data_IF_174777844836
#
_entry.id   IF_174777844836
#
_cell.length_a   1.000
_cell.length_b   1.000
_cell.length_c   1.000
_cell.angle_alpha   90.00
_cell.angle_beta   90.00
_cell.angle_gamma   90.00
#
_symmetry.space_group_name_H-M   'P 1'
#
loop_
_entity.id
_entity.type
_entity.pdbx_description
1 polymer ?
#
# COMPACT_ATOMS: atom_id res chain seq x y z
N UNK A 1 -46.21 3.46 -10.53
CA UNK A 1 -45.23 4.90 -11.48
C UNK A 1 -44.16 4.44 -11.82
N UNK A 2 -43.30 3.88 -12.89
CA UNK A 2 -42.40 3.32 -13.44
C UNK A 2 -41.42 3.97 -13.19
N UNK A 3 -40.03 3.62 -12.36
CA UNK A 3 -38.89 4.47 -12.87
C UNK A 3 -38.57 4.98 -14.25
N UNK A 4 -38.33 5.38 -14.97
CA UNK A 4 -37.53 5.30 -16.19
C UNK A 4 -36.07 5.71 -16.04
N UNK A 5 -35.99 4.38 -16.16
CA UNK A 5 -34.36 4.63 -16.31
C UNK A 5 -33.48 5.41 -17.43
N UNK A 6 -34.34 5.55 -18.67
CA UNK A 6 -33.90 6.16 -19.85
C UNK A 6 -33.16 7.70 -19.64
N UNK A 7 -33.78 8.74 -18.51
CA UNK A 7 -33.73 9.98 -18.15
C UNK A 7 -31.98 10.38 -17.74
N UNK A 8 -31.50 9.14 -16.94
CA UNK A 8 -30.23 9.41 -16.63
C UNK A 8 -29.01 9.05 -18.00
N UNK A 9 -29.54 9.13 -19.14
CA UNK A 9 -28.46 9.36 -20.18
C UNK A 9 -28.10 10.40 -20.97
N UNK A 10 -28.70 11.39 -20.84
CA UNK A 10 -29.00 12.49 -21.56
C UNK A 10 -28.78 13.25 -20.79
N UNK A 11 -27.32 13.30 -20.26
CA UNK A 11 -26.46 14.31 -19.85
C UNK A 11 -25.68 15.60 -20.86
N UNK A 12 -25.83 16.73 -20.85
CA UNK A 12 -25.36 17.66 -22.25
C UNK A 12 -24.28 17.71 -22.02
N UNK A 13 -23.42 18.02 -22.91
CA UNK A 13 -21.50 17.99 -23.29
C UNK A 13 -20.88 18.86 -22.25
N UNK A 14 -21.88 20.04 -21.95
CA UNK A 14 -21.56 20.56 -20.83
C UNK A 14 -21.03 20.41 -19.28
N UNK A 15 -21.86 19.50 -19.02
CA UNK A 15 -21.68 19.13 -17.75
C UNK A 15 -19.84 18.24 -17.45
N UNK A 16 -19.46 17.34 -18.85
CA UNK A 16 -18.61 16.66 -18.68
C UNK A 16 -17.53 17.19 -18.73
N UNK A 17 -17.59 18.29 -18.93
CA UNK A 17 -16.12 19.85 -18.80
C UNK A 17 -16.13 19.82 -17.18
N UNK A 18 -17.33 20.13 -16.64
CA UNK A 18 -17.64 20.56 -15.09
C UNK A 18 -17.50 19.31 -14.09
N UNK A 19 -17.78 17.93 -14.54
CA UNK A 19 -17.27 17.35 -13.92
C UNK A 19 -15.70 16.28 -14.45
N UNK A 20 -15.62 16.28 -15.21
CA UNK A 20 -13.93 16.56 -14.98
C UNK A 20 -13.06 17.01 -14.45
N UNK A 21 -13.32 19.03 -14.61
CA UNK A 21 -12.65 19.77 -13.66
C UNK A 21 -12.96 19.38 -12.24
N UNK A 22 -13.82 19.61 -11.47
CA UNK A 22 -14.21 18.38 -9.96
C UNK A 22 -13.33 17.79 -10.15
N UNK A 23 -13.36 16.61 -11.11
CA UNK A 23 -12.82 15.52 -11.00
C UNK A 23 -11.08 15.84 -10.55
N UNK A 24 -10.60 16.90 -11.46
CA UNK A 24 -9.32 17.12 -11.00
C UNK A 24 -8.73 18.08 -9.86
N UNK A 25 -9.66 18.79 -9.53
CA UNK A 25 -9.61 19.68 -8.45
C UNK A 25 -10.10 18.97 -6.99
N UNK A 26 -11.04 18.07 -6.76
CA UNK A 26 -11.72 17.03 -5.89
C UNK A 26 -10.49 15.56 -6.70
N UNK A 27 -8.96 15.83 -6.70
CA UNK A 27 -8.43 14.36 -6.61
C UNK A 27 -8.93 13.76 -5.36
N UNK A 28 -9.52 12.77 -4.93
CA UNK A 28 -9.07 12.07 -3.91
C UNK A 28 -7.31 11.99 -3.98
N UNK A 29 -7.30 12.38 -2.42
CA UNK A 29 -6.14 11.83 -2.52
C UNK A 29 -5.62 10.65 -2.16
N UNK A 30 -5.10 10.38 -3.66
CA UNK A 30 -4.01 8.78 -3.38
C UNK A 30 -2.97 8.83 -2.64
N UNK A 31 -3.49 8.15 -1.65
CA UNK A 31 -2.04 7.74 -0.74
C UNK A 31 -0.65 7.58 -1.89
N UNK A 32 -0.03 8.44 -2.29
CA UNK A 32 1.26 8.54 -2.20
C UNK A 32 2.28 7.87 -1.26
N UNK A 33 2.41 6.56 -1.20
CA UNK A 33 3.42 6.51 -1.34
C UNK A 33 4.36 7.03 -1.40
N UNK A 34 5.02 7.82 -0.20
CA UNK A 34 6.52 8.74 -0.59
C UNK A 34 7.43 7.72 -1.16
N UNK A 35 8.00 7.95 -1.93
CA UNK A 35 9.38 7.76 -3.22
C UNK A 35 10.23 7.02 -1.84
N UNK A 36 11.09 5.96 -1.79
CA UNK A 36 11.88 6.12 -0.91
C UNK A 36 13.14 6.68 -1.07
N UNK A 37 13.69 7.42 0.23
CA UNK A 37 14.99 8.17 0.09
C UNK A 37 15.91 7.35 -0.45
N UNK A 38 16.04 6.30 -0.23
CA UNK A 38 17.10 5.65 -1.12
C UNK A 38 16.40 3.82 -0.38
N UNK A 39 17.22 3.24 -2.15
CA UNK A 39 16.88 1.32 -1.39
C UNK A 39 18.50 0.80 -1.84
N UNK A 40 18.53 0.30 -0.88
CA UNK A 40 20.21 -0.76 -0.23
C UNK A 40 19.76 -2.21 -0.74
N UNK A 41 20.24 -3.00 -1.50
CA UNK A 41 19.76 -4.55 -1.73
C UNK A 41 21.39 -5.14 -1.36
N UNK A 42 21.00 -6.39 -1.24
CA UNK A 42 22.23 -7.30 -0.43
C UNK A 42 22.80 -7.58 -1.72
N UNK A 43 24.06 -7.62 -1.56
CA UNK A 43 25.32 -8.18 -2.98
C UNK A 43 25.58 -9.65 -2.73
N UNK A 44 24.82 -10.42 -1.98
CA UNK A 44 24.46 -12.11 -2.00
C UNK A 44 23.77 -12.61 -3.37
N UNK A 45 23.09 -11.22 -4.37
CA UNK A 45 22.21 -12.10 -5.81
C UNK A 45 20.92 -11.96 -4.77
N UNK A 46 19.65 -12.77 -5.91
CA UNK A 46 18.38 -12.99 -6.07
C UNK A 46 18.11 -14.18 -5.31
N UNK A 47 17.32 -14.77 -4.44
CA UNK A 47 16.32 -15.81 -4.53
C UNK A 47 16.03 -16.08 -5.34
N UNK A 48 15.30 -17.44 -5.76
CA UNK A 48 14.72 -18.33 -6.44
C UNK A 48 13.04 -18.06 -6.20
N UNK A 49 12.56 -17.69 -7.43
CA UNK A 49 11.39 -17.40 -7.59
C UNK A 49 10.30 -18.71 -7.18
N UNK A 50 9.56 -18.66 -6.20
CA UNK A 50 8.01 -19.64 -5.66
C UNK A 50 9.04 -20.48 -4.99
N UNK A 51 10.56 -19.80 -4.03
CA UNK A 51 11.19 -20.31 -2.57
C UNK A 51 10.16 -20.20 -1.34
N UNK A 52 10.79 -21.67 -0.66
CA UNK A 52 10.36 -20.87 0.86
C UNK A 52 10.63 -20.15 1.26
N UNK A 53 11.78 -18.81 1.52
CA UNK A 53 12.14 -18.41 1.41
C UNK A 53 11.26 -16.88 1.04
N UNK A 54 11.07 -17.19 -0.23
CA UNK A 54 10.01 -15.73 -0.97
C UNK A 54 8.74 -15.51 0.02
N UNK A 55 8.28 -17.00 -0.11
CA UNK A 55 6.91 -17.09 1.17
C UNK A 55 7.17 -16.40 2.11
N UNK A 56 8.13 -16.75 2.65
CA UNK A 56 9.12 -16.27 4.42
C UNK A 56 8.86 -14.82 4.34
N UNK A 57 9.66 -14.24 3.04
CA UNK A 57 9.50 -12.89 3.01
C UNK A 57 8.15 -12.22 2.58
N UNK A 58 7.26 -12.63 2.09
CA UNK A 58 5.87 -12.42 1.91
C UNK A 58 5.40 -12.17 2.81
N UNK A 59 5.45 -13.25 3.26
CA UNK A 59 4.43 -13.47 5.21
C UNK A 59 5.13 -12.38 6.16
N UNK A 60 6.69 -12.09 6.37
CA UNK A 60 7.06 -11.02 6.85
C UNK A 60 6.63 -9.68 6.86
N UNK A 61 6.99 -9.74 5.30
CA UNK A 61 6.22 -7.92 4.98
C UNK A 61 4.57 -7.87 5.01
N UNK A 62 4.06 -8.85 5.02
CA UNK A 62 2.42 -8.19 5.56
C UNK A 62 2.49 -8.31 6.94
N UNK A 63 2.64 -8.89 7.72
CA UNK A 63 2.91 -8.49 9.37
C UNK A 63 3.58 -7.01 9.52
N UNK A 64 4.32 -6.92 9.19
CA UNK A 64 4.89 -5.23 9.29
C UNK A 64 3.40 -3.89 8.84
N UNK A 65 2.75 -4.73 8.32
CA UNK A 65 1.65 -3.88 7.64
C UNK A 65 0.28 -4.45 7.92
N UNK A 66 0.29 -5.28 8.58
CA UNK A 66 -1.16 -5.24 9.28
C UNK A 66 -1.20 -5.25 10.82
N UNK A 67 0.08 -4.89 11.44
CA UNK A 67 0.03 -5.07 12.57
C UNK A 67 -0.10 -3.92 13.03
N UNK A 68 -2.24 -3.66 13.78
CA UNK A 68 -2.48 -2.65 14.43
C UNK A 68 -2.31 -2.34 16.17
N UNK A 69 -1.25 -3.30 16.47
CA UNK A 69 -0.55 -3.02 17.46
C UNK A 69 0.71 -2.36 17.59
N UNK A 70 0.74 -1.14 17.11
CA UNK A 70 1.78 -0.36 16.65
C UNK A 70 2.18 0.61 18.36
N UNK A 71 2.73 -0.11 18.95
CA UNK A 71 2.52 0.62 20.57
C UNK A 71 3.75 1.67 20.64
N UNK A 72 5.16 1.26 19.64
CA UNK A 72 6.19 2.20 19.40
C UNK A 72 6.86 2.95 18.37
N UNK A 73 5.80 2.43 16.97
CA UNK A 73 6.45 2.72 15.58
C UNK A 73 7.56 1.93 15.19
N UNK A 74 7.88 0.88 16.06
CA UNK A 74 9.21 -0.13 15.71
C UNK A 74 8.90 -1.71 15.99
N UNK A 75 9.53 -2.62 14.97
CA UNK A 75 9.49 -3.68 15.19
C UNK A 75 10.67 -4.47 14.81
N UNK A 76 10.61 -5.74 15.67
CA UNK A 76 11.87 -6.36 15.08
C UNK A 76 10.97 -7.97 15.24
N UNK A 77 11.04 -8.40 13.72
CA UNK A 77 10.32 -9.77 13.43
C UNK A 77 11.17 -10.53 12.43
N UNK A 78 10.60 -11.99 12.96
CA UNK A 78 11.27 -13.20 11.95
C UNK A 78 10.41 -13.88 11.29
N UNK A 79 10.63 -14.34 10.00
CA UNK A 79 10.08 -15.82 9.58
C UNK A 79 10.07 -16.77 9.20
N UNK A 80 9.77 -17.58 9.12
CA UNK A 80 10.21 -19.67 8.64
C UNK A 80 10.95 -19.99 10.26
N UNK A 81 12.33 -20.36 9.61
CA UNK A 81 13.57 -21.37 10.23
C UNK A 81 14.66 -21.80 9.02
N UNK A 82 16.09 -21.70 9.45
CA UNK A 82 17.28 -21.92 8.87
C UNK A 82 16.49 -23.39 8.00
N UNK A 83 17.17 -22.99 6.46
CA UNK A 83 17.58 -22.14 5.71
C UNK A 83 16.92 -20.80 5.15
N UNK A 84 15.88 -21.16 5.28
CA UNK A 84 15.11 -19.74 4.72
C UNK A 84 14.35 -18.79 5.69
N UNK A 85 14.69 -18.67 6.74
CA UNK A 85 14.65 -17.66 7.72
C UNK A 85 14.96 -16.42 7.36
N UNK A 86 13.55 -15.51 7.87
CA UNK A 86 13.68 -13.65 7.54
C UNK A 86 13.64 -12.97 8.28
N UNK A 87 14.83 -12.10 8.39
CA UNK A 87 14.50 -10.85 9.60
C UNK A 87 14.40 -9.64 8.77
N UNK A 88 13.73 -8.72 9.89
CA UNK A 88 13.40 -7.88 9.30
C UNK A 88 12.89 -6.58 10.64
N UNK A 89 13.55 -5.60 10.04
CA UNK A 89 13.67 -4.68 11.02
C UNK A 89 12.63 -3.58 10.68
N UNK A 90 11.28 -2.70 10.97
CA UNK A 90 11.00 -1.88 10.31
C UNK A 90 10.70 -0.75 11.99
N UNK A 91 10.86 0.92 11.32
CA UNK A 91 10.18 2.01 11.93
C UNK A 91 9.72 3.09 11.24
N UNK A 92 8.94 3.28 12.04
CA UNK A 92 7.54 4.33 11.33
C UNK A 92 8.69 5.58 12.01
N UNK A 93 7.58 6.99 11.64
CA UNK A 93 7.98 7.90 12.09
C UNK A 93 7.19 8.31 13.39
N UNK A 94 8.02 8.74 14.13
CA UNK A 94 7.49 8.98 15.84
C UNK A 94 6.74 10.22 15.44
N UNK A 95 6.75 11.07 14.71
CA UNK A 95 6.01 12.28 14.59
C UNK A 95 4.76 12.09 13.53
N UNK A 96 4.51 10.78 13.10
CA UNK A 96 3.44 10.66 12.01
C UNK A 96 2.10 10.14 12.81
N UNK A 97 0.87 10.13 13.05
CA UNK A 97 -0.40 9.92 13.71
C UNK A 97 -0.69 8.81 13.41
N UNK A 98 -1.38 7.53 14.09
CA UNK A 98 -1.50 6.06 13.54
C UNK A 98 -2.71 5.79 11.96
N UNK A 99 -3.17 7.39 12.29
CA UNK A 99 -4.22 6.83 11.00
C UNK A 99 -4.03 7.77 9.94
N UNK A 100 -2.84 7.96 9.83
CA UNK A 100 -2.46 8.31 8.29
C UNK A 100 -1.77 6.96 7.69
#
# INVERSE_FOLDING_TARGET
MANDLRSLVFQPPEYHLLLIFLFVVFRPFLLEATDPLYRICGSTGNFTANSTYQENLSSLLSSVSSDDNITYGFYNISSGQSPDQVNGIALCRGDVALSD
#
